data_IF_335945967023
#
_entry.id   IF_335945967023
#
_cell.length_a   1.000
_cell.length_b   1.000
_cell.length_c   1.000
_cell.angle_alpha   90.00
_cell.angle_beta   90.00
_cell.angle_gamma   90.00
#
_symmetry.space_group_name_H-M   'P 1'
#
loop_
_entity.id
_entity.type
_entity.pdbx_description
1 polymer ?
#
# COMPACT_ATOMS: atom_id res chain seq x y z
N UNK A 1 -14.17 -14.76 19.21
CA UNK A 1 -14.17 -13.37 19.60
C UNK A 1 -13.48 -12.83 17.85
N UNK A 2 -15.02 -12.12 17.44
CA UNK A 2 -13.86 -11.88 15.68
C UNK A 2 -13.12 -10.73 16.04
N UNK A 3 -11.97 -10.47 15.48
CA UNK A 3 -10.82 -9.73 14.95
C UNK A 3 -11.36 -9.02 14.41
N UNK A 4 -11.32 -7.50 15.09
CA UNK A 4 -12.04 -6.48 14.32
C UNK A 4 -10.17 -6.01 13.60
N UNK A 5 -10.47 -6.02 12.49
CA UNK A 5 -9.28 -5.38 11.47
C UNK A 5 -9.90 -3.68 11.73
N UNK A 6 -8.92 -2.89 12.05
CA UNK A 6 -8.99 -1.10 12.05
C UNK A 6 -7.69 -0.67 11.21
N UNK A 7 -8.01 0.24 10.70
CA UNK A 7 -6.61 1.12 9.73
C UNK A 7 -6.72 2.45 10.34
N UNK A 8 -5.70 2.74 10.89
CA UNK A 8 -4.98 4.01 11.66
C UNK A 8 -4.22 4.58 11.05
N UNK A 9 -4.08 5.91 10.54
CA UNK A 9 -3.48 7.00 9.91
C UNK A 9 -2.69 7.42 11.29
N UNK A 10 -1.16 7.81 10.93
CA UNK A 10 -0.26 8.19 12.22
C UNK A 10 -0.04 9.19 11.07
N UNK A 11 -0.10 10.55 11.50
CA UNK A 11 0.87 11.69 10.80
C UNK A 11 2.22 11.78 11.61
N UNK A 12 3.05 12.22 10.92
CA UNK A 12 4.34 12.07 11.26
C UNK A 12 4.89 13.82 11.22
N UNK A 13 5.87 14.11 11.90
CA UNK A 13 6.34 15.32 11.56
C UNK A 13 7.26 15.41 10.19
N UNK A 14 8.00 14.72 10.35
CA UNK A 14 8.81 14.35 9.02
C UNK A 14 9.20 12.84 8.86
N UNK A 15 8.74 12.29 7.65
CA UNK A 15 9.13 10.62 7.28
C UNK A 15 10.66 10.70 6.53
N UNK A 16 11.30 12.11 5.81
CA UNK A 16 12.31 12.37 5.30
C UNK A 16 13.80 12.60 6.90
N UNK A 17 13.13 12.39 8.05
CA UNK A 17 14.37 12.62 9.09
C UNK A 17 14.37 10.94 9.44
N UNK A 18 15.73 10.31 9.29
CA UNK A 18 16.48 9.30 9.58
C UNK A 18 15.99 8.65 11.10
N UNK A 19 16.35 9.47 12.02
CA UNK A 19 16.09 9.64 13.24
C UNK A 19 14.19 9.38 14.03
N UNK A 20 13.39 9.65 13.30
CA UNK A 20 12.39 10.09 13.31
C UNK A 20 11.50 8.36 12.60
N UNK A 21 12.13 8.16 11.25
CA UNK A 21 11.50 6.73 10.62
C UNK A 21 11.77 5.40 11.56
N UNK A 22 13.60 5.69 12.32
CA UNK A 22 13.95 5.09 12.75
C UNK A 22 13.03 4.30 14.29
N UNK A 23 12.49 5.55 15.03
CA UNK A 23 11.99 5.56 15.77
C UNK A 23 10.09 4.70 15.75
N UNK A 24 9.46 5.60 14.92
CA UNK A 24 7.86 5.02 14.14
C UNK A 24 8.72 3.66 13.35
N UNK A 25 9.26 3.27 13.58
CA UNK A 25 9.61 1.80 12.84
C UNK A 25 9.80 0.59 14.57
N UNK A 26 10.69 1.55 15.18
CA UNK A 26 11.07 0.35 16.68
C UNK A 26 9.44 0.93 17.24
N UNK A 27 8.88 1.57 17.66
CA UNK A 27 7.33 1.61 18.31
C UNK A 27 6.70 0.87 17.57
N UNK A 28 6.60 1.05 16.21
CA UNK A 28 5.74 -0.35 15.49
C UNK A 28 5.81 -2.03 15.82
N UNK A 29 7.04 -2.36 15.89
CA UNK A 29 7.27 -2.95 16.01
C UNK A 29 7.40 -3.89 17.10
N UNK A 30 6.59 -3.03 18.41
CA UNK A 30 6.76 -3.73 20.05
C UNK A 30 5.52 -3.90 19.67
N UNK A 31 4.38 -3.95 18.99
CA UNK A 31 2.94 -4.21 18.74
C UNK A 31 2.51 -5.01 18.00
N UNK A 32 2.25 -6.59 18.57
CA UNK A 32 2.40 -7.68 17.14
C UNK A 32 0.62 -7.37 16.62
N UNK A 33 -0.02 -6.43 17.24
CA UNK A 33 -1.37 -6.56 16.74
C UNK A 33 -0.83 -5.77 15.60
N UNK A 34 0.03 -4.58 15.41
CA UNK A 34 0.05 -4.32 13.55
C UNK A 34 0.37 -5.66 12.66
N UNK A 35 -0.65 -5.52 11.85
CA UNK A 35 -0.25 -6.50 10.32
C UNK A 35 0.47 -5.95 9.48
N UNK A 36 0.18 -4.68 8.70
CA UNK A 36 0.72 -3.97 8.07
C UNK A 36 0.86 -2.67 8.18
N UNK A 37 2.00 -2.25 7.43
CA UNK A 37 2.40 -0.68 7.78
C UNK A 37 2.80 -0.42 6.45
N UNK A 38 1.85 0.80 6.15
CA UNK A 38 2.04 2.06 4.70
C UNK A 38 2.20 3.26 4.80
N UNK A 39 4.21 3.59 4.23
CA UNK A 39 4.80 5.25 4.39
C UNK A 39 3.72 5.66 3.39
N UNK A 40 3.39 6.79 3.49
CA UNK A 40 3.19 7.91 2.54
C UNK A 40 4.05 9.48 2.94
N UNK A 41 5.18 9.37 2.08
CA UNK A 41 6.08 10.39 2.46
C UNK A 41 5.83 11.38 1.63
N UNK A 42 4.47 11.81 0.75
CA UNK A 42 3.97 12.79 0.25
C UNK A 42 3.52 13.56 1.72
N UNK A 43 2.23 12.70 2.12
CA UNK A 43 1.78 13.20 3.04
C UNK A 43 2.10 13.36 4.66
N UNK A 44 3.54 12.92 4.53
CA UNK A 44 4.58 12.96 5.85
C UNK A 44 3.25 11.49 6.92
N UNK A 45 2.86 10.43 6.42
CA UNK A 45 1.44 9.62 7.42
C UNK A 45 2.15 8.00 7.27
N UNK A 46 1.63 7.64 8.19
CA UNK A 46 1.93 6.37 8.39
C UNK A 46 0.73 5.24 8.88
N UNK A 47 0.38 4.67 7.61
CA UNK A 47 -1.20 3.61 7.67
C UNK A 47 -0.81 2.50 8.36
N UNK A 48 -1.50 2.39 9.19
CA UNK A 48 -1.26 0.58 9.54
C UNK A 48 -2.58 0.05 9.91
N UNK A 49 -2.58 -1.29 9.73
CA UNK A 49 -4.03 -1.87 9.95
C UNK A 49 -3.25 -2.89 10.79
N UNK A 50 -4.29 -2.89 12.18
CA UNK A 50 -4.25 -3.29 13.45
C UNK A 50 -5.60 -4.05 13.76
N UNK A 51 -5.00 -5.35 14.16
CA UNK A 51 -6.36 -6.13 14.38
C UNK A 51 -6.33 -6.59 15.69
N UNK A 52 -6.87 -5.60 15.99
CA UNK A 52 -7.18 -5.63 17.63
C UNK A 52 -8.53 -5.05 18.53
N UNK A 53 -9.44 -5.08 19.35
CA UNK A 53 -10.70 -5.07 19.90
C UNK A 53 -10.81 -3.30 20.12
N UNK A 54 -9.65 -2.35 20.70
CA UNK A 54 -9.82 -1.80 21.26
C UNK A 54 -8.33 -0.62 20.46
N UNK A 55 -8.87 -0.27 19.25
CA UNK A 55 -7.89 1.26 18.97
C UNK A 55 -7.79 2.25 19.24
N UNK A 56 -8.36 2.94 20.23
CA UNK A 56 -8.64 4.00 21.57
C UNK A 56 -6.84 3.49 22.21
N UNK A 57 -7.09 2.54 22.80
CA UNK A 57 -5.65 2.16 23.64
C UNK A 57 -4.47 2.51 22.63
N UNK A 58 -4.27 1.50 21.71
CA UNK A 58 -3.28 1.13 20.63
C UNK A 58 -2.78 2.89 20.60
N UNK A 59 -4.11 4.02 19.60
CA UNK A 59 -3.86 5.79 20.17
C UNK A 59 -2.85 6.00 20.92
N UNK A 60 -3.98 5.85 21.95
CA UNK A 60 -2.92 6.30 23.70
C UNK A 60 -1.21 6.17 23.18
N UNK A 61 -1.07 4.87 23.47
CA UNK A 61 0.27 4.23 23.46
C UNK A 61 1.33 4.28 22.11
N UNK A 62 0.51 4.43 21.17
CA UNK A 62 1.31 5.29 19.79
C UNK A 62 1.61 6.63 20.20
N UNK A 63 0.89 7.66 20.55
CA UNK A 63 1.41 8.62 20.80
C UNK A 63 2.30 8.74 22.53
N UNK A 64 2.06 8.08 23.27
CA UNK A 64 3.51 7.84 24.67
C UNK A 64 4.67 7.68 23.80
N UNK A 65 4.73 6.43 23.21
CA UNK A 65 6.11 5.97 22.75
C UNK A 65 6.53 6.89 21.63
N UNK A 66 5.89 7.13 20.96
CA UNK A 66 5.70 7.95 19.23
C UNK A 66 6.30 9.12 19.71
N UNK A 67 5.70 9.68 20.64
CA UNK A 67 6.30 11.36 21.45
C UNK A 67 6.06 11.98 20.30
N UNK A 68 7.24 13.24 20.16
CA UNK A 68 7.47 14.38 19.64
C UNK A 68 7.19 13.88 18.22
N UNK A 69 7.43 12.81 17.68
CA UNK A 69 7.48 12.41 16.30
C UNK A 69 6.30 11.88 15.09
N UNK A 70 5.52 12.15 16.58
CA UNK A 70 3.79 11.82 15.69
C UNK A 70 2.97 12.98 16.30
N UNK A 71 2.78 13.54 15.06
CA UNK A 71 1.86 14.60 15.52
C UNK A 71 0.27 14.60 15.92
N UNK A 72 -0.32 13.73 15.21
CA UNK A 72 -1.69 12.90 15.29
C UNK A 72 -1.69 11.42 14.87
N UNK A 73 -2.92 11.44 15.03
CA UNK A 73 -3.38 9.99 14.90
C UNK A 73 -4.70 9.90 14.68
N UNK A 74 -5.10 9.29 13.48
CA UNK A 74 -6.52 9.05 13.06
C UNK A 74 -7.13 7.73 12.86
N UNK A 75 -8.30 7.54 13.51
CA UNK A 75 -8.73 6.07 13.37
C UNK A 75 -9.51 5.96 12.78
N UNK A 76 -9.30 5.35 11.45
CA UNK A 76 -10.36 5.07 10.40
C UNK A 76 -10.75 3.59 10.64
N UNK A 77 -11.60 3.90 11.44
CA UNK A 77 -13.01 2.19 11.15
C UNK A 77 -13.29 2.22 10.15
N UNK A 78 -12.72 1.20 9.28
CA UNK A 78 -13.15 0.72 8.11
C UNK A 78 -14.54 0.04 8.52
N UNK A 79 -15.61 0.65 7.89
CA UNK A 79 -16.81 0.39 7.14
C UNK A 79 -16.18 -1.24 6.66
N UNK A 80 -16.60 -2.37 6.81
CA UNK A 80 -16.49 -3.91 6.72
C UNK A 80 -16.70 -3.81 5.06
N UNK A 81 -15.78 -4.04 4.30
CA UNK A 81 -15.65 -3.84 2.94
C UNK A 81 -17.11 -4.06 1.96
N UNK A 82 -17.95 -3.35 1.65
CA UNK A 82 -18.69 -3.75 1.28
C UNK A 82 -18.09 -3.94 -0.33
N UNK A 83 -18.44 -5.29 -0.66
CA UNK A 83 -17.78 -6.14 -1.63
C UNK A 83 -18.48 -5.32 -2.78
N UNK A 84 -17.03 -4.39 -3.35
CA UNK A 84 -16.50 -3.90 -4.56
C UNK A 84 -17.10 -4.47 -5.75
N UNK A 85 -18.56 -4.14 -6.26
CA UNK A 85 -18.61 -4.64 -7.47
C UNK A 85 -18.49 -3.47 -8.54
N UNK A 86 -17.29 -3.35 -8.53
CA UNK A 86 -16.84 -2.25 -9.79
C UNK A 86 -15.44 -2.71 -10.13
N UNK A 87 -15.48 -3.97 -10.62
CA UNK A 87 -14.40 -5.06 -11.67
C UNK A 87 -14.65 -4.12 -13.19
N UNK A 88 -14.62 -2.38 -13.40
CA UNK A 88 -14.64 -1.96 -14.70
C UNK A 88 -13.62 -2.36 -15.18
N UNK A 89 -13.05 -3.06 -16.01
CA UNK A 89 -12.11 -3.16 -17.12
C UNK A 89 -12.08 -1.75 -17.54
N UNK A 90 -10.55 -1.48 -17.44
CA UNK A 90 -9.89 -0.44 -18.11
C UNK A 90 -9.88 -0.29 -19.49
N UNK A 91 -10.35 0.90 -20.53
CA UNK A 91 -10.31 0.70 -21.82
C UNK A 91 -8.76 0.75 -22.29
N UNK A 92 -8.06 -0.10 -22.47
CA UNK A 92 -6.83 0.46 -23.72
C UNK A 92 -6.67 1.07 -24.58
N UNK A 93 -6.07 2.17 -24.15
CA UNK A 93 -5.67 3.12 -25.83
C UNK A 93 -5.32 2.11 -26.94
N UNK A 94 -6.06 2.51 -27.97
CA UNK A 94 -5.51 2.32 -29.51
C UNK A 94 -4.39 2.41 -29.65
N UNK A 95 -3.23 1.87 -30.55
CA UNK A 95 -2.25 2.55 -31.19
C UNK A 95 -2.79 1.81 -32.88
N UNK A 96 -3.16 3.16 -33.32
CA UNK A 96 -3.17 2.48 -35.08
C UNK A 96 -1.75 2.87 -35.32
N UNK A 97 -1.39 3.16 -37.18
CA UNK A 97 -0.87 1.76 -37.62
C UNK A 97 0.46 2.15 -38.63
N UNK A 98 1.27 1.02 -38.74
CA UNK A 98 2.34 1.08 -39.29
C UNK A 98 2.86 0.01 -40.49
N UNK A 99 1.93 0.41 -41.52
CA UNK A 99 2.52 -0.01 -43.02
C UNK A 99 4.31 -0.83 -43.54
N UNK A 100 3.97 -1.79 -44.12
CA UNK A 100 4.25 -2.34 -44.69
C UNK A 100 6.15 -2.94 -44.42
N UNK A 101 6.44 -4.11 -45.52
CA UNK A 101 6.34 -4.75 -46.29
C UNK A 101 7.30 -6.10 -45.85
N UNK A 102 6.25 -7.13 -46.15
CA UNK A 102 6.34 -8.34 -46.28
C UNK A 102 7.26 -8.75 -47.93
N UNK A 103 8.55 -9.13 -47.32
CA UNK A 103 9.25 -9.46 -48.71
C UNK A 103 10.10 -10.96 -47.95
N UNK A 104 10.07 -11.86 -49.17
CA UNK A 104 10.81 -12.70 -49.07
C UNK A 104 10.37 -14.00 -47.77
N UNK A 105 10.62 -15.78 -48.65
CA UNK A 105 10.52 -16.01 -49.64
C UNK A 105 10.11 -17.58 -49.34
N UNK A 106 9.46 -18.31 -50.20
CA UNK A 106 9.15 -19.36 -50.15
C UNK A 106 9.60 -20.25 -50.77
N UNK A 107 10.57 -21.42 -50.82
CA UNK A 107 11.22 -22.65 -51.39
C UNK A 107 11.50 -22.38 -52.76
N UNK A 108 12.97 -23.12 -52.77
CA UNK A 108 13.11 -24.24 -53.66
C UNK A 108 14.09 -25.32 -52.76
N UNK A 109 13.73 -26.15 -51.95
CA UNK A 109 14.48 -27.24 -51.61
C UNK A 109 14.15 -28.31 -52.88
N UNK A 110 15.43 -28.06 -53.94
CA UNK A 110 16.05 -29.05 -54.97
C UNK A 110 16.61 -30.12 -54.81
N UNK A 111 16.60 -31.16 -53.82
CA UNK A 111 18.01 -32.50 -53.72
C UNK A 111 17.15 -33.71 -53.17
N UNK A 112 16.18 -34.28 -54.18
CA UNK A 112 15.94 -35.70 -53.83
C UNK A 112 16.17 -36.28 -55.52
N UNK A 113 16.72 -37.23 -55.24
CA UNK A 113 17.17 -37.97 -56.43
C UNK A 113 16.47 -38.05 -57.74
#
# INVERSE_FOLDING_TARGET
>A
MSDKVTTMVLKVVDLHCDSCYKKIKKVLCKFPEIRNQEYDEKANTVKITVVCCNPEKIREKLCCKGGKTIKSIEIIKKPEPKPNKDEKPKPKPKPKPDVLPGRIRILSNKDLL
#
